data_IF_197766475777
#
_entry.id   IF_197766475777
#
_cell.length_a   1.000
_cell.length_b   1.000
_cell.length_c   1.000
_cell.angle_alpha   90.00
_cell.angle_beta   90.00
_cell.angle_gamma   90.00
#
_symmetry.space_group_name_H-M   'P 1'
#
loop_
_entity.id
_entity.type
_entity.pdbx_description
1 polymer ?
#
# COMPACT_ATOMS: atom_id res chain seq x y z
N UNK A 1 2.79 5.76 -10.23
CA UNK A 1 2.98 5.27 -11.35
C UNK A 1 3.84 5.50 -12.31
N UNK A 2 4.92 4.74 -13.13
CA UNK A 2 6.17 5.58 -13.73
C UNK A 2 5.74 4.62 -15.36
N UNK A 3 4.98 5.54 -16.57
CA UNK A 3 5.03 4.55 -17.82
C UNK A 3 6.08 3.84 -18.54
N UNK A 4 5.75 2.37 -18.85
CA UNK A 4 7.03 2.03 -19.21
C UNK A 4 6.80 2.29 -20.90
N UNK A 5 8.21 1.21 -21.66
CA UNK A 5 8.33 1.61 -22.52
C UNK A 5 7.84 0.52 -23.54
N UNK A 6 6.54 0.59 -24.22
CA UNK A 6 5.97 -0.73 -24.37
C UNK A 6 6.16 -0.88 -26.06
N UNK A 7 6.85 0.25 -26.56
CA UNK A 7 7.48 0.12 -28.16
C UNK A 7 8.95 -0.77 -27.51
N UNK A 8 9.61 -0.27 -27.03
CA UNK A 8 10.72 -0.24 -26.78
C UNK A 8 11.13 -2.02 -25.75
N UNK A 9 10.23 -1.90 -25.14
CA UNK A 9 10.22 -3.73 -24.68
C UNK A 9 9.73 -4.60 -25.44
N UNK A 10 8.75 -4.43 -26.68
CA UNK A 10 8.58 -5.30 -27.69
C UNK A 10 6.90 -5.76 -27.59
N UNK A 11 6.55 -5.55 -26.41
CA UNK A 11 4.55 -4.93 -26.20
C UNK A 11 3.98 -4.98 -27.17
N UNK A 12 4.47 -3.52 -27.94
CA UNK A 12 3.59 -2.89 -28.88
C UNK A 12 4.28 -3.30 -30.13
N UNK A 13 3.73 -3.31 -31.06
CA UNK A 13 3.79 -3.52 -32.63
C UNK A 13 3.32 -3.06 -33.90
N UNK A 14 3.90 -2.57 -34.30
CA UNK A 14 2.88 -1.70 -35.70
C UNK A 14 3.77 -2.95 -36.80
N UNK A 15 2.59 -3.73 -37.90
CA UNK A 15 3.29 -4.38 -39.11
C UNK A 15 2.26 -3.69 -39.89
N UNK A 16 2.99 -3.70 -41.37
CA UNK A 16 2.78 -3.10 -42.52
C UNK A 16 2.71 -4.11 -43.50
N UNK A 17 2.12 -4.29 -44.75
CA UNK A 17 2.29 -4.97 -45.54
C UNK A 17 3.26 -5.10 -46.96
N UNK A 18 3.59 -3.31 -47.08
CA UNK A 18 4.22 -2.88 -48.20
C UNK A 18 5.15 -1.85 -47.30
N UNK A 19 5.15 -1.52 -46.02
CA UNK A 19 6.28 -0.85 -45.42
C UNK A 19 6.66 -1.43 -44.43
N UNK A 20 7.86 -2.14 -44.09
CA UNK A 20 8.77 -2.66 -43.13
C UNK A 20 9.77 -2.39 -43.19
N UNK A 21 10.29 -1.52 -42.02
CA UNK A 21 10.03 -1.34 -40.67
C UNK A 21 9.11 -0.38 -40.74
N UNK A 22 7.54 0.36 -40.12
CA UNK A 22 7.06 1.05 -40.24
C UNK A 22 7.58 2.01 -39.93
N UNK A 23 7.52 3.83 -40.47
CA UNK A 23 8.40 4.63 -40.66
C UNK A 23 8.34 5.42 -39.05
N UNK A 24 7.31 5.41 -38.48
CA UNK A 24 6.67 6.27 -37.13
C UNK A 24 5.50 5.40 -36.47
N UNK A 25 6.54 5.02 -35.45
CA UNK A 25 5.70 4.71 -34.20
C UNK A 25 5.81 4.88 -32.73
N UNK A 26 4.64 5.62 -32.48
CA UNK A 26 4.86 6.63 -30.74
C UNK A 26 4.16 5.99 -30.41
N UNK A 27 4.53 6.39 -29.08
CA UNK A 27 3.73 6.16 -27.38
C UNK A 27 3.08 7.47 -26.91
N UNK A 28 1.81 7.60 -26.88
CA UNK A 28 1.76 8.75 -25.79
C UNK A 28 0.64 8.86 -25.18
N UNK A 29 1.02 8.82 -23.35
CA UNK A 29 1.98 9.64 -22.62
C UNK A 29 3.05 9.11 -23.05
N UNK A 30 4.85 9.23 -23.08
CA UNK A 30 6.03 9.48 -23.62
C UNK A 30 6.41 8.29 -22.87
N UNK A 31 7.28 7.26 -22.94
CA UNK A 31 7.26 6.09 -21.54
C UNK A 31 8.35 7.44 -20.67
N UNK A 32 8.29 6.66 -19.54
CA UNK A 32 8.77 7.60 -18.54
C UNK A 32 7.86 8.47 -17.95
N UNK A 33 6.91 8.68 -18.34
CA UNK A 33 6.06 10.31 -17.81
C UNK A 33 5.58 9.27 -16.41
N UNK A 34 5.17 10.39 -15.80
CA UNK A 34 4.85 9.75 -14.46
C UNK A 34 3.08 9.66 -14.33
N UNK A 35 2.32 9.23 -14.08
CA UNK A 35 0.91 9.02 -14.05
C UNK A 35 0.21 9.47 -12.51
N UNK A 36 -1.11 10.11 -12.76
CA UNK A 36 -1.35 10.12 -11.63
C UNK A 36 -3.14 9.04 -11.22
N UNK A 37 -3.32 8.73 -10.51
CA UNK A 37 -4.10 7.69 -10.01
C UNK A 37 -5.76 8.04 -10.74
N UNK A 38 -6.14 6.97 -11.06
CA UNK A 38 -7.56 6.39 -11.88
C UNK A 38 -7.22 6.34 -13.32
N UNK A 39 -8.00 5.95 -14.23
CA UNK A 39 -7.86 5.59 -15.63
C UNK A 39 -6.96 6.39 -16.33
N UNK A 40 -6.41 6.00 -16.66
CA UNK A 40 -4.85 6.71 -17.91
C UNK A 40 -5.59 5.89 -18.91
N UNK A 41 -5.40 7.16 -20.48
CA UNK A 41 -4.97 6.05 -21.88
C UNK A 41 -4.09 6.40 -22.50
N UNK A 42 -3.40 5.52 -23.01
CA UNK A 42 -2.13 5.12 -23.38
C UNK A 42 -2.66 4.84 -25.33
N UNK A 43 -2.00 5.72 -25.78
CA UNK A 43 -2.30 6.01 -27.42
C UNK A 43 -1.34 5.13 -28.27
N UNK A 44 -1.31 4.57 -29.13
CA UNK A 44 0.00 4.34 -30.10
C UNK A 44 0.11 4.90 -31.49
N UNK A 45 0.42 5.36 -32.10
CA UNK A 45 0.16 6.34 -33.20
C UNK A 45 1.29 5.15 -34.42
N UNK A 46 0.92 4.88 -35.51
CA UNK A 46 1.81 3.97 -36.50
C UNK A 46 1.01 5.04 -37.97
N UNK A 47 2.61 5.30 -38.26
CA UNK A 47 2.33 5.85 -39.83
C UNK A 47 3.30 5.14 -40.77
N UNK A 48 3.12 5.30 -42.10
CA UNK A 48 3.91 3.89 -43.01
C UNK A 48 4.38 5.15 -43.76
N UNK A 49 5.05 5.09 -45.08
CA UNK A 49 5.65 5.80 -45.60
C UNK A 49 4.84 6.71 -46.79
N UNK A 50 3.47 6.44 -46.67
CA UNK A 50 2.43 7.13 -47.77
C UNK A 50 1.64 7.83 -46.81
N UNK A 51 2.25 7.98 -45.67
CA UNK A 51 1.14 8.88 -44.60
C UNK A 51 0.23 8.26 -44.02
N UNK A 52 -0.45 6.70 -44.59
CA UNK A 52 -1.48 6.18 -44.24
C UNK A 52 -1.12 5.82 -42.25
N UNK A 53 -2.22 6.57 -41.45
CA UNK A 53 -2.16 6.40 -39.79
C UNK A 53 -3.21 5.17 -39.69
N UNK A 54 -2.39 4.27 -38.31
CA UNK A 54 -3.10 3.55 -37.88
C UNK A 54 -3.02 4.02 -36.21
N UNK A 55 -3.99 3.94 -35.15
CA UNK A 55 -3.96 4.66 -34.21
C UNK A 55 -4.93 3.00 -33.09
N UNK A 56 -4.05 2.85 -31.85
CA UNK A 56 -4.77 1.92 -31.22
C UNK A 56 -4.74 2.48 -29.83
N UNK A 57 -5.07 1.78 -28.44
CA UNK A 57 -5.41 2.71 -27.42
C UNK A 57 -5.88 1.69 -26.58
N UNK A 58 -5.39 1.73 -25.01
CA UNK A 58 -5.34 1.27 -23.90
C UNK A 58 -5.65 1.90 -22.78
N UNK A 59 -6.57 1.28 -21.79
CA UNK A 59 -6.79 2.24 -20.29
C UNK A 59 -5.86 1.16 -19.37
N UNK A 60 -5.51 2.18 -18.47
CA UNK A 60 -4.13 1.59 -17.20
C UNK A 60 -5.00 2.29 -15.72
N UNK A 61 -5.46 1.59 -15.76
CA UNK A 61 -6.04 1.92 -14.12
C UNK A 61 -4.93 1.60 -13.18
N UNK A 62 -4.83 3.05 -13.01
CA UNK A 62 -3.10 3.31 -11.44
C UNK A 62 -4.30 3.48 -10.50
N UNK A 63 -3.98 2.36 -9.74
CA UNK A 63 -3.66 2.40 -8.12
C UNK A 63 -3.50 2.95 -7.59
N UNK A 64 -3.79 3.47 -6.23
CA UNK A 64 -2.98 3.20 -5.22
C UNK A 64 -2.71 2.12 -4.60
N UNK A 65 -1.74 1.32 -4.49
CA UNK A 65 -1.51 -0.01 -3.67
C UNK A 65 -2.03 0.84 -2.06
N UNK A 66 -2.97 0.56 -1.88
CA UNK A 66 -3.71 0.27 -0.39
C UNK A 66 -2.49 -0.73 0.56
N UNK A 67 -1.24 -0.89 0.42
CA UNK A 67 -0.22 -1.67 1.17
C UNK A 67 0.85 -0.47 1.15
N UNK A 68 0.70 -0.27 2.69
CA UNK A 68 1.56 -0.14 3.30
C UNK A 68 3.01 0.94 2.94
N UNK A 69 2.40 2.42 2.18
CA UNK A 69 3.38 3.39 2.25
C UNK A 69 4.22 4.23 3.63
N UNK A 70 3.60 3.49 4.26
CA UNK A 70 4.48 3.82 5.60
C UNK A 70 4.64 2.72 6.20
N UNK A 71 5.60 1.61 6.03
CA UNK A 71 5.87 0.99 6.92
C UNK A 71 7.17 1.36 8.00
N UNK A 72 7.41 2.49 7.72
CA UNK A 72 8.66 2.96 8.40
C UNK A 72 7.79 3.93 10.02
N UNK A 73 6.87 4.24 9.26
CA UNK A 73 6.14 4.74 10.78
C UNK A 73 5.46 3.86 11.80
N UNK A 74 4.38 3.18 10.81
CA UNK A 74 4.04 1.81 11.94
C UNK A 74 5.05 1.13 12.59
N UNK A 75 6.11 0.86 12.11
CA UNK A 75 7.03 0.45 12.54
C UNK A 75 8.14 1.32 13.98
N UNK A 76 7.70 2.19 13.98
CA UNK A 76 7.73 3.20 15.09
C UNK A 76 6.84 2.58 15.91
N UNK A 77 6.11 2.33 16.22
CA UNK A 77 5.09 1.50 17.10
C UNK A 77 5.57 1.12 17.91
N UNK A 78 5.86 0.62 19.26
CA UNK A 78 6.70 0.51 20.07
C UNK A 78 5.43 0.07 21.53
N UNK A 79 5.29 -1.06 21.98
CA UNK A 79 4.30 -1.55 23.01
C UNK A 79 5.54 -2.10 23.98
N UNK A 80 5.66 -1.50 25.46
CA UNK A 80 6.34 -1.91 26.55
C UNK A 80 5.42 -1.55 27.38
N UNK A 81 5.50 -2.23 28.66
CA UNK A 81 6.67 -3.62 28.66
C UNK A 81 6.12 -4.90 27.95
N UNK A 82 6.69 -5.94 27.09
CA UNK A 82 6.54 -7.23 26.85
C UNK A 82 7.50 -7.91 26.84
N UNK A 83 7.34 -8.87 27.47
CA UNK A 83 6.03 -9.26 28.44
C UNK A 83 5.36 -8.05 29.22
N UNK A 84 4.16 -7.92 29.30
CA UNK A 84 3.29 -7.32 30.58
C UNK A 84 2.24 -8.19 31.43
N UNK A 85 2.26 -7.42 32.18
CA UNK A 85 1.31 -7.55 33.79
C UNK A 85 -0.40 -7.38 33.78
N UNK A 86 -0.55 -6.55 33.77
CA UNK A 86 -1.81 -5.60 34.11
C UNK A 86 -1.95 -3.96 33.08
N UNK A 87 -0.95 -3.84 32.67
CA UNK A 87 -1.09 -2.84 31.82
C UNK A 87 0.23 -2.72 30.95
N UNK A 88 -0.12 -1.74 29.04
CA UNK A 88 0.91 -2.32 28.40
C UNK A 88 0.68 -0.69 26.95
N UNK A 89 1.72 -0.02 27.56
CA UNK A 89 1.90 1.27 26.82
C UNK A 89 1.53 0.98 25.35
N UNK A 90 1.62 1.96 24.54
CA UNK A 90 1.37 2.01 23.16
C UNK A 90 2.36 3.20 23.13
N UNK A 91 3.60 3.33 22.23
CA UNK A 91 4.11 4.71 21.89
C UNK A 91 3.93 4.83 20.87
N UNK A 92 3.59 6.18 20.48
CA UNK A 92 3.61 6.90 19.23
C UNK A 92 4.63 8.03 18.91
N UNK A 93 5.74 7.75 19.14
CA UNK A 93 6.93 8.90 18.94
C UNK A 93 6.66 9.78 17.10
N UNK A 94 5.74 9.21 16.21
CA UNK A 94 5.62 9.93 15.42
C UNK A 94 4.24 10.79 15.05
N UNK A 95 3.43 10.69 16.15
CA UNK A 95 2.20 11.10 15.98
C UNK A 95 1.28 10.80 14.64
N UNK A 96 1.67 9.34 14.43
CA UNK A 96 0.72 8.98 13.03
C UNK A 96 -0.77 8.68 14.11
N UNK A 97 -1.68 9.02 12.36
CA UNK A 97 -2.82 9.50 13.14
C UNK A 97 -3.53 8.08 12.82
N UNK A 98 -4.23 7.62 14.35
CA UNK A 98 -4.12 5.90 14.81
C UNK A 98 -5.61 5.97 14.44
N UNK A 99 -6.73 5.27 14.16
CA UNK A 99 -8.04 4.92 14.48
C UNK A 99 -8.26 3.93 15.72
N UNK A 100 -8.03 2.90 15.60
CA UNK A 100 -7.96 2.00 16.24
C UNK A 100 -6.95 0.76 16.83
N UNK A 101 -6.88 0.17 18.05
CA UNK A 101 -6.13 -1.41 17.99
C UNK A 101 -7.19 -2.92 18.42
N UNK A 102 -7.27 -3.92 17.51
CA UNK A 102 -7.96 -4.61 18.20
C UNK A 102 -6.86 -5.68 18.41
N UNK A 103 -7.26 -6.20 19.69
CA UNK A 103 -6.61 -7.29 20.48
C UNK A 103 -7.09 -8.98 20.06
N UNK A 104 -6.55 -10.17 19.74
CA UNK A 104 -6.86 -11.11 19.04
C UNK A 104 -6.04 -12.19 19.88
N UNK A 105 -6.60 -12.71 20.30
CA UNK A 105 -6.07 -14.24 20.66
C UNK A 105 -5.71 -15.60 19.26
N UNK A 106 -4.88 -16.12 19.91
CA UNK A 106 -4.24 -17.10 18.69
C UNK A 106 -5.36 -18.01 18.50
N UNK A 107 -6.78 -17.54 17.95
CA UNK A 107 -7.26 -18.37 17.53
C UNK A 107 -8.09 -17.45 16.53
N UNK A 108 -7.75 -16.37 16.75
CA UNK A 108 -8.13 -15.12 15.43
C UNK A 108 -9.72 -14.36 16.42
N UNK A 109 -9.94 -14.59 17.42
CA UNK A 109 -11.16 -13.96 18.18
C UNK A 109 -11.02 -12.76 18.84
N UNK A 110 -11.52 -11.90 18.40
CA UNK A 110 -11.45 -10.39 18.71
C UNK A 110 -11.47 -10.48 20.61
N UNK A 111 -10.86 -10.35 21.50
CA UNK A 111 -10.89 -10.20 23.26
C UNK A 111 -10.73 -8.80 23.53
N UNK A 112 -10.31 -7.48 22.54
CA UNK A 112 -10.58 -6.11 22.71
C UNK A 112 -10.76 -5.38 21.75
N UNK A 113 -11.38 -4.19 21.99
CA UNK A 113 -10.95 -3.22 20.44
C UNK A 113 -10.63 -1.64 21.45
N UNK A 114 -10.05 -0.89 21.19
CA UNK A 114 -9.50 -0.02 21.72
C UNK A 114 -10.08 1.23 20.47
N UNK A 115 -10.24 2.57 20.46
CA UNK A 115 -10.19 3.86 20.20
C UNK A 115 -9.35 4.21 20.79
N UNK A 116 -8.24 4.90 19.33
CA UNK A 116 -7.11 5.71 19.06
C UNK A 116 -6.95 6.89 18.52
N UNK A 117 -8.13 7.14 18.27
CA UNK A 117 -8.47 8.75 17.20
C UNK A 117 -8.39 9.55 17.90
N UNK A 118 -7.70 9.81 19.58
CA UNK A 118 -7.77 10.95 20.22
C UNK A 118 -5.95 10.59 20.73
N UNK A 119 -5.80 9.38 20.58
CA UNK A 119 -3.95 9.51 20.99
C UNK A 119 -3.13 10.42 20.44
N UNK A 120 -2.33 11.05 21.67
CA UNK A 120 -1.16 11.79 21.30
C UNK A 120 0.34 10.59 21.10
N UNK A 121 1.32 11.03 21.92
CA UNK A 121 2.03 10.12 21.74
C UNK A 121 2.37 8.59 22.29
N UNK A 122 1.48 9.14 23.58
CA UNK A 122 1.57 7.13 23.90
C UNK A 122 -0.17 7.12 24.49
N UNK A 123 -0.56 5.79 24.45
CA UNK A 123 -2.06 5.01 25.41
C UNK A 123 -1.42 3.95 26.38
N UNK A 124 -1.68 4.29 27.75
CA UNK A 124 -1.97 2.82 28.50
C UNK A 124 -3.39 2.41 28.18
N UNK A 125 -2.49 1.10 27.51
CA UNK A 125 -3.85 -0.21 27.46
C UNK A 125 -3.98 -0.87 28.43
N UNK A 126 -4.80 -0.93 29.53
CA UNK A 126 -5.35 -2.24 30.51
C UNK A 126 -5.71 -3.40 29.53
N UNK A 127 -4.99 -4.51 30.50
CA UNK A 127 -4.71 -5.53 29.72
C UNK A 127 -5.25 -6.46 30.96
N UNK A 128 -5.80 -6.29 32.34
CA UNK A 128 -5.48 -6.83 33.92
C UNK A 128 -6.88 -7.95 33.19
N UNK A 129 -7.56 -8.20 32.57
CA UNK A 129 -8.66 -8.99 32.67
C UNK A 129 -8.48 -10.14 31.10
N UNK A 130 -6.64 -10.14 30.53
CA UNK A 130 -6.90 -11.00 29.72
C UNK A 130 -5.85 -12.03 30.82
N UNK A 131 -6.29 -13.31 30.08
CA UNK A 131 -5.17 -14.84 30.54
C UNK A 131 -3.83 -14.56 30.07
N UNK A 132 -2.94 -15.32 31.10
CA UNK A 132 -1.00 -15.31 30.33
C UNK A 132 -1.37 -16.19 29.18
N UNK A 133 -0.98 -15.29 28.26
CA UNK A 133 -1.04 -16.20 26.51
C UNK A 133 -0.30 -15.15 25.66
N UNK A 134 0.30 -15.27 24.64
CA UNK A 134 0.33 -14.46 23.51
C UNK A 134 -0.60 -13.90 23.24
N UNK A 135 -1.36 -12.28 22.44
CA UNK A 135 -2.17 -12.27 21.66
C UNK A 135 -1.33 -10.79 20.42
N UNK A 136 -2.57 -11.19 19.87
CA UNK A 136 -1.71 -10.18 18.76
C UNK A 136 -2.60 -9.06 18.06
N UNK A 137 -1.85 -8.08 18.63
CA UNK A 137 -2.44 -6.51 18.03
C UNK A 137 -2.33 -5.67 16.90
N UNK A 138 -3.28 -5.58 16.25
CA UNK A 138 -3.74 -5.37 14.78
C UNK A 138 -4.27 -3.62 15.09
N UNK A 139 -2.80 -2.52 14.94
CA UNK A 139 -3.13 -1.53 15.05
C UNK A 139 -3.75 -0.60 13.66
N UNK A 140 -4.67 -0.16 13.03
CA UNK A 140 -4.95 0.81 12.20
C UNK A 140 -5.30 2.06 12.13
N UNK A 141 -4.56 2.75 11.50
CA UNK A 141 -4.68 4.51 11.09
C UNK A 141 -5.21 4.21 10.09
N UNK A 142 -4.55 5.83 9.29
CA UNK A 142 -5.82 6.66 7.86
C UNK A 142 -4.72 6.19 7.05
N UNK A 143 -3.51 6.02 7.19
CA UNK A 143 -2.75 5.17 6.13
C UNK A 143 -2.08 3.55 6.46
N UNK A 144 -2.58 2.57 7.39
CA UNK A 144 -1.96 1.41 7.42
C UNK A 144 -2.51 1.00 8.43
N UNK A 145 -1.71 -0.20 8.35
CA UNK A 145 -1.94 -1.42 9.70
C UNK A 145 -0.52 -1.36 10.35
N UNK A 146 -0.74 -2.24 11.39
CA UNK A 146 0.84 -2.42 11.94
C UNK A 146 0.13 -3.95 13.06
N UNK A 147 0.67 -4.84 12.80
CA UNK A 147 0.54 -5.85 14.09
C UNK A 147 2.02 -5.87 14.95
N UNK A 148 1.75 -5.93 16.10
CA UNK A 148 2.28 -6.43 17.07
C UNK A 148 2.43 -7.72 18.19
N UNK A 149 2.90 -8.13 18.46
CA UNK A 149 3.54 -9.60 19.44
C UNK A 149 2.92 -9.15 20.72
N UNK A 150 2.48 -9.19 21.98
CA UNK A 150 1.83 -8.85 23.16
C UNK A 150 2.12 -10.49 23.95
N UNK A 151 3.07 -10.52 24.74
CA UNK A 151 2.84 -11.62 25.51
C UNK A 151 2.11 -11.06 27.10
N UNK A 152 0.95 -11.44 27.45
CA UNK A 152 0.70 -11.25 28.99
C UNK A 152 0.92 -12.26 29.73
N UNK A 153 1.88 -12.13 31.26
CA UNK A 153 1.99 -13.05 31.87
C UNK A 153 2.08 -11.81 33.23
N UNK A 154 0.58 -12.49 34.34
CA UNK A 154 0.23 -12.09 35.38
C UNK A 154 0.86 -12.89 35.99
N UNK A 155 1.81 -12.50 37.11
CA UNK A 155 2.22 -12.89 38.37
C UNK A 155 1.39 -12.85 39.64
#
# INVERSE_FOLDING_TARGET
YTLGDYIGDGSATATDNCTDPVTIFSQDPAPGTTLGLGIQVVNFTAEDEYVNISTCSFELDVQDILGNNNTEDFASLVLYPNPADSKVNLSNPRQIDLNNVTIYDLTGRIVNKIDLSTMGSEITIDISTLANATYMLVIKGSQGTSTKQLIVNNY
#
